data_IF_019271531962
#
_entry.id   IF_019271531962
#
_cell.length_a   1.000
_cell.length_b   1.000
_cell.length_c   1.000
_cell.angle_alpha   90.00
_cell.angle_beta   90.00
_cell.angle_gamma   90.00
#
_symmetry.space_group_name_H-M   'P 1'
#
loop_
_entity.id
_entity.type
_entity.pdbx_description
1 polymer ?
#
# COMPACT_ATOMS: atom_id res chain seq x y z
N UNK A 1 -11.46 8.09 50.78
CA UNK A 1 -13.08 8.94 50.17
C UNK A 1 -12.09 9.59 49.30
N UNK A 2 -12.24 8.93 48.27
CA UNK A 2 -11.91 9.13 46.41
C UNK A 2 -13.28 9.56 45.53
N UNK A 3 -13.91 10.44 45.80
CA UNK A 3 -14.79 10.30 45.27
C UNK A 3 -14.50 10.54 43.75
N UNK A 4 -14.13 9.33 42.87
CA UNK A 4 -13.99 9.80 41.29
C UNK A 4 -15.66 10.05 40.73
N UNK A 5 -15.51 11.35 40.45
CA UNK A 5 -16.58 11.96 39.50
C UNK A 5 -16.54 11.60 38.06
N UNK A 6 -16.14 10.50 38.00
CA UNK A 6 -15.77 10.76 36.37
C UNK A 6 -17.57 10.32 35.34
N UNK A 7 -17.65 10.53 34.39
CA UNK A 7 -19.11 10.34 34.28
C UNK A 7 -19.63 9.07 33.82
N UNK A 8 -20.78 8.53 33.70
CA UNK A 8 -21.54 7.10 33.21
C UNK A 8 -21.29 7.32 31.91
N UNK A 9 -21.33 6.15 31.74
CA UNK A 9 -20.74 5.50 30.08
C UNK A 9 -22.22 5.63 29.57
N UNK A 10 -23.26 5.84 30.08
CA UNK A 10 -23.98 6.45 29.58
C UNK A 10 -23.81 8.36 28.86
N UNK A 11 -23.33 8.80 29.93
CA UNK A 11 -23.31 10.44 29.78
C UNK A 11 -22.39 10.64 28.12
N UNK A 12 -21.62 9.74 28.07
CA UNK A 12 -20.55 10.06 27.11
C UNK A 12 -21.79 9.76 25.53
N UNK A 13 -22.32 8.18 25.42
CA UNK A 13 -23.58 7.75 24.19
C UNK A 13 -24.04 8.90 24.65
N UNK A 14 -24.89 9.68 25.20
CA UNK A 14 -25.85 10.85 25.67
C UNK A 14 -25.38 11.71 24.20
N UNK A 15 -23.81 11.91 24.79
CA UNK A 15 -23.60 13.25 23.87
C UNK A 15 -23.23 12.73 22.81
N UNK A 16 -23.31 11.58 22.40
CA UNK A 16 -22.83 10.83 21.33
C UNK A 16 -24.12 10.46 20.43
N UNK A 17 -25.52 10.87 21.04
CA UNK A 17 -26.59 10.24 20.62
C UNK A 17 -27.10 11.56 19.44
N UNK A 18 -27.44 11.39 18.24
CA UNK A 18 -27.69 12.30 16.74
C UNK A 18 -26.39 13.32 16.92
N UNK A 19 -25.12 13.05 16.99
CA UNK A 19 -24.49 14.45 16.99
C UNK A 19 -23.98 15.03 15.88
N UNK A 20 -24.16 13.70 14.99
CA UNK A 20 -24.09 14.51 13.40
C UNK A 20 -25.68 15.34 13.16
N UNK A 21 -26.16 15.15 13.21
CA UNK A 21 -27.81 15.86 12.91
C UNK A 21 -27.92 17.66 14.20
N UNK A 22 -27.42 17.04 14.99
CA UNK A 22 -26.74 18.44 16.23
C UNK A 22 -25.77 18.90 15.83
N UNK A 23 -24.79 18.27 14.90
CA UNK A 23 -23.82 19.29 14.34
C UNK A 23 -22.44 19.63 16.20
N UNK A 24 -21.92 18.39 16.14
CA UNK A 24 -21.55 18.83 17.79
C UNK A 24 -19.91 18.42 17.09
N UNK A 25 -18.95 19.64 17.72
CA UNK A 25 -18.04 19.99 17.63
C UNK A 25 -17.51 18.07 17.19
N UNK A 26 -16.26 18.31 16.58
CA UNK A 26 -16.03 17.07 15.89
C UNK A 26 -14.53 16.73 17.01
N UNK A 27 -14.37 17.31 17.96
CA UNK A 27 -13.39 16.82 19.14
C UNK A 27 -13.89 16.58 19.83
N UNK A 28 -15.43 16.56 20.30
CA UNK A 28 -16.04 16.56 21.80
C UNK A 28 -16.77 15.00 21.18
N UNK A 29 -16.94 14.51 19.69
CA UNK A 29 -17.24 13.31 19.21
C UNK A 29 -16.07 12.87 19.57
N UNK A 30 -14.99 12.96 19.44
CA UNK A 30 -13.82 12.26 19.33
C UNK A 30 -13.83 11.98 20.66
N UNK A 31 -13.56 12.99 21.64
CA UNK A 31 -13.38 13.03 22.88
C UNK A 31 -14.27 11.41 24.04
N UNK A 32 -15.16 11.65 23.72
CA UNK A 32 -16.61 11.28 24.08
C UNK A 32 -16.09 10.10 23.51
N UNK A 33 -15.83 9.39 22.29
CA UNK A 33 -15.61 8.44 21.80
C UNK A 33 -14.23 7.30 22.85
N UNK A 34 -13.40 8.49 22.82
CA UNK A 34 -12.05 8.05 23.30
C UNK A 34 -12.20 7.65 24.85
N UNK A 35 -13.38 8.31 25.75
CA UNK A 35 -13.54 8.23 26.94
C UNK A 35 -14.13 6.94 26.81
N UNK A 36 -15.37 6.39 26.36
CA UNK A 36 -16.13 5.09 26.48
C UNK A 36 -14.80 3.93 25.96
N UNK A 37 -13.43 3.81 25.31
CA UNK A 37 -12.51 3.21 24.56
C UNK A 37 -11.90 2.69 25.65
N UNK A 38 -11.41 3.80 26.55
CA UNK A 38 -10.37 4.16 27.99
C UNK A 38 -10.83 3.16 28.81
N UNK A 39 -12.28 2.66 28.71
CA UNK A 39 -12.70 2.00 29.56
C UNK A 39 -13.22 0.43 29.88
N UNK A 40 -12.62 0.01 28.37
CA UNK A 40 -12.43 -1.23 27.85
C UNK A 40 -12.95 -1.03 26.27
N UNK A 41 -12.28 -2.67 25.40
CA UNK A 41 -12.74 -2.26 24.14
C UNK A 41 -14.25 -2.60 23.74
N UNK A 42 -14.71 -3.17 24.33
CA UNK A 42 -16.46 -3.34 24.42
C UNK A 42 -17.07 -2.85 25.22
N UNK A 43 -18.02 -2.80 25.06
CA UNK A 43 -19.55 -2.01 25.73
C UNK A 43 -19.94 -3.38 26.72
N UNK A 44 -20.73 -3.25 27.41
CA UNK A 44 -21.45 -3.89 28.43
C UNK A 44 -22.69 -5.01 28.18
N UNK A 45 -22.65 -5.02 26.61
CA UNK A 45 -23.29 -6.55 25.77
C UNK A 45 -22.13 -7.07 24.66
N UNK A 46 -20.79 -6.63 24.93
CA UNK A 46 -19.93 -7.53 24.47
C UNK A 46 -19.46 -6.69 22.82
N UNK A 47 -20.41 -5.54 22.62
CA UNK A 47 -19.76 -5.36 21.57
C UNK A 47 -19.33 -4.26 21.36
N UNK A 48 -18.24 -3.91 20.42
CA UNK A 48 -16.98 -2.72 19.73
C UNK A 48 -17.63 -1.23 20.10
N UNK A 49 -16.99 -0.44 21.39
CA UNK A 49 -17.87 0.97 20.99
C UNK A 49 -18.13 1.78 20.36
N UNK A 50 -16.72 1.54 19.13
CA UNK A 50 -17.10 2.13 17.73
C UNK A 50 -18.14 1.66 16.90
N UNK A 51 -18.77 0.61 17.16
CA UNK A 51 -19.98 -0.11 16.85
C UNK A 51 -21.22 0.74 17.01
N UNK A 52 -21.31 1.00 18.42
CA UNK A 52 -22.07 1.15 19.38
C UNK A 52 -22.37 2.82 19.09
N UNK A 53 -21.55 3.76 18.58
CA UNK A 53 -21.08 4.91 19.03
C UNK A 53 -21.68 5.34 17.04
N UNK A 54 -21.23 4.29 16.16
CA UNK A 54 -21.68 4.57 15.21
C UNK A 54 -23.32 4.45 14.97
N UNK A 55 -23.95 3.52 15.48
CA UNK A 55 -25.24 3.01 15.47
C UNK A 55 -25.91 4.82 16.32
N UNK A 56 -25.62 5.35 16.91
CA UNK A 56 -26.19 6.47 17.48
C UNK A 56 -26.16 7.80 17.46
N UNK A 57 -24.70 7.87 17.11
CA UNK A 57 -24.36 9.10 16.62
C UNK A 57 -24.48 9.74 14.44
N UNK A 58 -24.80 8.85 14.13
CA UNK A 58 -25.14 9.40 12.62
C UNK A 58 -23.63 9.24 11.70
N UNK A 59 -23.00 8.91 12.50
CA UNK A 59 -21.26 8.99 11.68
C UNK A 59 -20.80 7.71 11.04
N UNK A 60 -20.42 6.89 10.04
CA UNK A 60 -20.24 5.52 9.97
C UNK A 60 -18.64 5.36 10.78
N UNK A 61 -18.60 4.10 11.51
CA UNK A 61 -17.34 3.83 12.10
C UNK A 61 -16.17 4.40 11.47
N UNK A 62 -15.83 4.47 10.46
CA UNK A 62 -14.58 4.73 9.74
C UNK A 62 -14.22 6.34 9.49
N UNK A 63 -15.21 7.42 9.67
CA UNK A 63 -15.75 8.73 10.02
C UNK A 63 -15.09 8.77 11.83
N UNK A 64 -15.83 8.17 12.79
CA UNK A 64 -15.32 7.94 14.23
C UNK A 64 -14.14 7.65 14.54
N UNK A 65 -13.41 6.87 13.82
CA UNK A 65 -11.85 6.50 14.07
C UNK A 65 -10.66 7.39 13.29
N UNK A 66 -11.15 7.87 12.09
CA UNK A 66 -10.47 8.81 12.03
C UNK A 66 -10.47 10.53 12.65
N UNK A 67 -11.74 10.65 13.28
CA UNK A 67 -11.69 11.59 14.33
C UNK A 67 -10.66 11.74 15.48
N UNK A 68 -11.12 10.04 16.30
CA UNK A 68 -10.26 9.69 17.38
C UNK A 68 -8.91 9.85 16.76
N UNK A 69 -8.43 9.12 15.97
CA UNK A 69 -6.74 8.69 15.79
C UNK A 69 -6.19 10.48 15.29
N UNK A 70 -7.25 11.50 14.81
CA UNK A 70 -7.01 12.96 14.55
C UNK A 70 -6.56 13.67 16.37
N UNK A 71 -7.96 13.61 16.71
CA UNK A 71 -7.82 14.21 18.08
C UNK A 71 -6.54 13.69 19.25
N UNK A 72 -6.28 12.32 18.97
CA UNK A 72 -4.87 11.72 19.45
C UNK A 72 -3.58 12.66 19.31
N UNK A 73 -3.45 12.45 18.25
CA UNK A 73 -2.08 13.43 17.54
C UNK A 73 -2.24 14.48 18.01
N UNK A 74 -3.46 15.35 17.95
CA UNK A 74 -3.71 16.82 18.26
C UNK A 74 -3.57 17.05 19.60
N UNK A 75 -3.61 16.01 20.48
CA UNK A 75 -2.87 15.97 22.09
C UNK A 75 -1.71 15.25 22.25
N UNK A 76 -1.18 14.57 21.30
CA UNK A 76 0.43 14.24 21.37
C UNK A 76 1.09 15.83 20.87
N UNK A 77 1.20 16.42 20.39
CA UNK A 77 1.61 17.80 19.65
C UNK A 77 1.24 18.79 20.87
N UNK A 78 0.17 18.70 21.43
CA UNK A 78 -0.13 19.73 22.42
C UNK A 78 0.95 19.60 23.30
N UNK A 79 1.07 18.13 23.87
CA UNK A 79 2.25 17.83 25.08
C UNK A 79 3.55 18.31 24.38
N UNK A 80 4.12 18.18 23.25
CA UNK A 80 5.48 18.16 22.48
C UNK A 80 5.25 20.18 22.92
N UNK A 81 4.06 20.81 22.82
CA UNK A 81 4.18 22.14 22.43
C UNK A 81 2.80 22.89 22.93
N UNK A 82 3.04 23.03 24.36
CA UNK A 82 1.77 23.56 25.36
C UNK A 82 1.76 24.41 25.08
N UNK A 83 2.32 26.02 24.47
CA UNK A 83 1.81 26.79 24.19
C UNK A 83 0.89 27.44 23.33
N UNK A 84 0.82 25.67 22.24
CA UNK A 84 -0.05 26.28 20.84
C UNK A 84 -1.18 25.24 21.69
N UNK A 85 -1.82 24.62 22.68
CA UNK A 85 -2.50 23.84 22.74
C UNK A 85 -4.42 24.45 22.32
N UNK A 86 -4.70 25.49 22.67
CA UNK A 86 -5.92 26.35 22.14
C UNK A 86 -6.16 26.63 20.90
N UNK A 87 -4.80 27.25 20.23
CA UNK A 87 -4.72 26.90 18.66
C UNK A 87 -4.77 25.46 17.75
N UNK A 88 -4.31 24.26 18.32
CA UNK A 88 -4.64 23.56 17.38
C UNK A 88 -6.26 22.93 18.00
N UNK A 89 -6.78 22.87 19.13
CA UNK A 89 -8.27 22.40 19.26
C UNK A 89 -9.40 22.79 18.50
N UNK A 90 -9.16 24.13 18.53
CA UNK A 90 -9.39 25.35 17.39
C UNK A 90 -9.64 24.34 15.70
N UNK A 91 -8.74 23.60 15.04
CA UNK A 91 -8.70 23.19 14.32
C UNK A 91 -10.09 22.15 13.50
N UNK A 92 -10.12 22.43 12.40
CA UNK A 92 -11.18 21.77 12.02
C UNK A 92 -10.74 20.04 11.33
N UNK A 93 -12.12 18.97 11.72
CA UNK A 93 -10.98 17.37 11.36
C UNK A 93 -10.40 17.28 10.20
N UNK A 94 -10.72 18.30 9.20
CA UNK A 94 -9.71 17.57 7.69
C UNK A 94 -8.31 18.27 8.16
N UNK A 95 -8.42 19.51 8.58
CA UNK A 95 -7.07 19.81 9.20
C UNK A 95 -6.40 19.36 10.37
N UNK A 96 -6.92 19.07 11.01
CA UNK A 96 -6.49 18.32 12.50
C UNK A 96 -5.62 16.50 11.51
N UNK A 97 -6.65 15.89 10.56
CA UNK A 97 -5.94 15.22 10.60
C UNK A 97 -4.94 15.33 9.29
N UNK A 98 -4.58 16.32 8.37
CA UNK A 98 -3.29 16.32 7.64
C UNK A 98 -2.96 16.59 8.60
N UNK A 99 -2.54 17.77 9.56
CA UNK A 99 -1.62 17.84 10.38
C UNK A 99 -1.05 16.73 11.76
N UNK A 100 -2.06 15.57 11.77
CA UNK A 100 -1.70 14.35 12.66
C UNK A 100 -0.49 13.59 11.75
N UNK A 101 -1.17 13.69 10.42
CA UNK A 101 -0.52 13.07 9.22
C UNK A 101 0.93 13.80 8.96
N UNK A 102 1.13 14.63 8.96
CA UNK A 102 2.58 15.40 8.66
C UNK A 102 3.13 15.60 10.12
N UNK A 103 2.40 15.43 11.00
CA UNK A 103 3.48 15.05 12.81
C UNK A 103 4.38 14.21 12.69
N UNK A 104 3.72 12.88 12.04
CA UNK A 104 4.28 11.67 11.93
C UNK A 104 5.35 12.03 10.82
N UNK A 105 5.06 12.65 9.49
CA UNK A 105 6.06 12.79 8.32
C UNK A 105 6.82 13.42 8.49
N UNK A 106 7.20 14.40 9.34
CA UNK A 106 7.90 15.97 9.64
C UNK A 106 7.69 17.01 10.80
N UNK A 107 8.09 16.26 11.78
CA UNK A 107 7.65 17.03 12.96
C UNK A 107 8.31 18.11 12.86
N UNK A 108 9.35 18.76 12.55
CA UNK A 108 9.94 20.21 12.25
C UNK A 108 8.84 21.37 11.48
N UNK A 109 8.21 21.10 10.80
CA UNK A 109 7.43 21.22 9.72
C UNK A 109 6.14 21.68 10.54
N UNK A 110 6.07 20.75 11.31
CA UNK A 110 4.76 20.86 11.83
C UNK A 110 5.06 22.14 13.29
N UNK A 111 6.36 21.90 13.56
CA UNK A 111 6.55 22.97 14.39
C UNK A 111 6.56 24.53 13.87
N UNK A 112 7.05 24.56 12.80
CA UNK A 112 6.75 25.99 11.95
C UNK A 112 5.62 26.56 11.37
N UNK A 113 4.54 25.55 11.74
CA UNK A 113 3.00 25.94 11.41
C UNK A 113 2.51 26.59 12.73
N UNK A 114 2.64 25.84 13.86
CA UNK A 114 2.36 26.13 15.26
C UNK A 114 2.94 27.49 15.52
N UNK A 115 4.12 28.16 14.65
CA UNK A 115 4.62 29.79 15.07
C UNK A 115 4.29 30.58 13.98
N UNK A 116 3.82 29.95 13.08
CA UNK A 116 3.21 30.88 11.85
C UNK A 116 2.05 31.88 12.09
N UNK A 117 1.66 32.64 11.71
CA UNK A 117 0.40 33.31 12.72
C UNK A 117 -0.90 32.94 12.26
N UNK A 118 -0.96 32.25 10.66
CA UNK A 118 -2.09 31.58 10.35
C UNK A 118 -1.81 30.22 10.09
N UNK A 119 -2.84 29.66 10.30
CA UNK A 119 -2.96 28.04 9.63
C UNK A 119 -2.87 28.50 7.86
N UNK A 120 -2.51 27.60 7.41
CA UNK A 120 -2.64 27.73 5.96
C UNK A 120 -3.93 26.99 5.32
N UNK A 121 -4.26 27.37 4.55
CA UNK A 121 -5.66 26.62 3.58
C UNK A 121 -5.53 24.97 3.69
N UNK A 122 -6.18 24.43 3.62
CA UNK A 122 -6.44 22.73 3.42
C UNK A 122 -5.83 22.34 2.66
N UNK A 123 -5.77 23.29 0.97
CA UNK A 123 -4.61 22.57 -0.20
C UNK A 123 -3.60 22.60 0.09
N UNK A 124 -2.82 23.74 1.01
CA UNK A 124 -1.72 24.11 1.22
C UNK A 124 -1.16 23.38 2.20
N UNK A 125 -1.66 22.48 3.06
CA UNK A 125 -1.52 21.94 3.86
C UNK A 125 -1.28 20.50 4.00
N UNK A 126 -2.02 19.99 2.58
CA UNK A 126 -2.20 19.14 2.01
C UNK A 126 -0.60 18.78 1.56
N UNK A 127 -0.56 19.51 0.32
CA UNK A 127 0.66 19.75 -0.10
C UNK A 127 1.74 19.94 0.29
N UNK A 128 1.78 20.59 1.44
CA UNK A 128 2.89 20.43 2.22
C UNK A 128 2.88 18.91 2.95
N UNK A 129 2.58 18.20 3.33
CA UNK A 129 2.00 16.96 3.89
C UNK A 129 2.50 15.80 2.45
N UNK A 130 1.77 16.01 1.31
CA UNK A 130 2.82 15.22 0.43
C UNK A 130 4.06 15.85 -0.29
N UNK A 131 4.16 16.85 -0.14
CA UNK A 131 6.00 17.19 -0.32
C UNK A 131 6.65 16.80 0.95
N UNK A 132 6.22 16.49 2.34
CA UNK A 132 6.83 16.24 3.16
C UNK A 132 7.02 14.68 3.40
N UNK A 133 6.04 14.20 3.07
CA UNK A 133 5.59 12.00 2.66
C UNK A 133 6.95 11.95 1.43
N UNK A 134 7.12 12.60 0.53
CA UNK A 134 8.20 12.68 -0.48
C UNK A 134 9.64 12.57 -0.11
N UNK A 135 9.59 13.30 1.05
CA UNK A 135 11.10 13.44 1.94
C UNK A 135 11.48 12.79 2.63
N UNK A 136 10.29 11.96 3.55
CA UNK A 136 10.47 11.23 4.73
C UNK A 136 9.69 10.15 3.92
N UNK A 137 10.43 9.35 3.07
CA UNK A 137 9.77 7.81 2.81
C UNK A 137 10.31 6.87 3.61
N UNK A 138 8.90 6.69 4.41
CA UNK A 138 8.73 5.40 4.94
C UNK A 138 9.34 4.51 4.09
N UNK A 139 10.22 3.36 4.83
CA UNK A 139 10.91 1.74 4.13
C UNK A 139 9.83 1.50 2.94
N UNK A 140 8.50 1.62 3.47
CA UNK A 140 7.48 1.56 2.16
C UNK A 140 7.36 2.35 0.56
N UNK A 141 7.36 3.51 1.15
CA UNK A 141 7.34 4.19 0.60
C UNK A 141 8.87 4.90 -0.81
N UNK A 142 9.88 4.33 -0.20
CA UNK A 142 11.50 4.29 -0.74
C UNK A 142 11.38 2.74 -1.27
N UNK A 143 10.78 2.12 -0.32
CA UNK A 143 10.58 0.25 -1.10
C UNK A 143 9.92 0.67 -2.52
N UNK A 144 8.63 1.36 -2.58
CA UNK A 144 7.58 1.34 -3.69
C UNK A 144 8.78 2.15 -5.33
N UNK A 145 8.82 3.22 -4.59
CA UNK A 145 10.02 4.18 -5.48
C UNK A 145 11.16 3.60 -6.49
N UNK A 146 12.07 2.48 -5.00
CA UNK A 146 13.13 1.88 -5.39
C UNK A 146 12.26 0.51 -6.36
N UNK A 147 11.38 0.28 -6.22
CA UNK A 147 10.45 -0.79 -6.82
C UNK A 147 10.12 -0.55 -8.13
N UNK A 148 9.70 0.65 -8.36
CA UNK A 148 9.10 1.31 -9.64
C UNK A 148 10.30 1.63 -10.28
N UNK A 149 11.53 2.49 -9.82
CA UNK A 149 12.55 2.38 -10.60
C UNK A 149 13.55 1.34 -10.92
N UNK A 150 13.05 0.28 -10.18
CA UNK A 150 14.41 -0.87 -10.71
C UNK A 150 13.12 -1.38 -12.07
N UNK A 151 11.71 -1.59 -11.77
CA UNK A 151 10.91 -1.93 -13.02
C UNK A 151 11.03 -0.93 -14.32
N UNK A 152 11.43 0.25 -14.01
CA UNK A 152 11.41 0.85 -15.04
C UNK A 152 13.07 0.49 -15.89
N UNK A 153 13.98 0.66 -15.24
CA UNK A 153 15.32 0.23 -15.26
C UNK A 153 15.30 -1.53 -16.30
N UNK A 154 14.61 -2.48 -15.56
CA UNK A 154 14.42 -3.67 -15.93
C UNK A 154 13.61 -3.35 -17.52
N UNK A 155 12.43 -3.14 -17.59
CA UNK A 155 11.45 -2.39 -19.11
C UNK A 155 12.48 -2.23 -20.07
N UNK A 156 13.08 -1.26 -19.24
CA UNK A 156 14.42 -0.26 -20.63
C UNK A 156 15.29 -1.54 -21.30
N UNK A 157 16.28 -2.40 -19.87
CA UNK A 157 16.61 -3.43 -20.56
C UNK A 157 16.29 -4.71 -20.93
N UNK A 158 14.89 -5.00 -20.57
CA UNK A 158 14.51 -6.13 -22.02
C UNK A 158 14.09 -5.58 -23.33
N UNK A 159 13.90 -4.20 -23.21
CA UNK A 159 13.31 -3.02 -24.38
C UNK A 159 14.46 -3.50 -25.73
N UNK A 160 15.63 -3.63 -25.33
CA UNK A 160 17.06 -3.77 -25.68
C UNK A 160 17.56 -4.81 -26.05
N UNK A 161 16.96 -6.27 -25.43
CA UNK A 161 17.42 -7.80 -25.35
C UNK A 161 16.33 -8.04 -26.27
N UNK A 162 14.95 -7.83 -26.41
CA UNK A 162 14.13 -8.66 -27.23
C UNK A 162 13.84 -7.83 -28.02
N UNK A 163 14.28 -9.39 -29.18
CA UNK A 163 14.07 -8.32 -30.70
C UNK A 163 13.08 -8.86 -31.41
N UNK A 164 11.91 -9.62 -31.07
CA UNK A 164 10.97 -10.01 -31.41
C UNK A 164 10.04 -9.62 -30.75
N UNK A 165 8.27 -9.53 -30.76
CA UNK A 165 7.69 -8.72 -29.83
C UNK A 165 7.98 -7.67 -29.09
N UNK A 166 6.69 -7.32 -28.12
CA UNK A 166 6.88 -6.64 -27.33
C UNK A 166 6.84 -6.43 -25.76
N UNK A 167 7.87 -5.77 -24.81
CA UNK A 167 7.24 -6.09 -23.08
C UNK A 167 6.43 -5.08 -22.76
N UNK A 168 4.78 -5.41 -22.53
CA UNK A 168 4.22 -4.34 -22.00
C UNK A 168 3.80 -4.90 -20.47
N UNK A 169 3.34 -3.65 -19.60
CA UNK A 169 2.72 -3.95 -18.47
C UNK A 169 1.35 -4.36 -18.79
N UNK A 170 0.86 -5.40 -18.08
CA UNK A 170 -0.02 -5.95 -18.32
C UNK A 170 -1.34 -5.02 -17.60
N UNK A 171 -2.55 -4.68 -18.67
CA UNK A 171 -3.21 -3.81 -18.45
C UNK A 171 -4.43 -4.11 -17.57
N UNK A 172 -4.50 -5.95 -18.33
CA UNK A 172 -5.92 -6.34 -17.50
C UNK A 172 -4.87 -7.60 -16.50
N UNK A 173 -5.17 -8.01 -15.79
CA UNK A 173 -4.25 -9.36 -14.61
C UNK A 173 -5.45 -9.89 -14.42
N UNK A 174 -4.91 -11.64 -14.77
CA UNK A 174 -5.62 -12.57 -13.98
C UNK A 174 -5.68 -12.57 -12.41
N UNK A 175 -6.89 -13.20 -11.88
CA UNK A 175 -6.79 -13.05 -10.88
C UNK A 175 -5.73 -13.71 -9.88
N UNK A 176 -5.12 -14.62 -10.18
CA UNK A 176 -4.19 -15.29 -9.69
C UNK A 176 -2.16 -15.06 -10.57
N UNK A 177 -2.27 -14.24 -11.55
CA UNK A 177 -1.20 -13.94 -12.20
C UNK A 177 -1.03 -12.37 -12.57
N UNK A 178 -0.39 -12.08 -11.53
CA UNK A 178 0.03 -10.21 -11.81
C UNK A 178 1.29 -10.10 -11.84
N UNK A 179 1.80 -10.61 -12.63
CA UNK A 179 3.36 -10.34 -13.24
C UNK A 179 3.57 -8.69 -13.68
N UNK A 180 4.68 -8.06 -13.38
CA UNK A 180 4.86 -6.49 -13.90
C UNK A 180 5.10 -6.61 -15.19
N UNK A 181 5.78 -7.01 -15.91
CA UNK A 181 5.71 -7.35 -17.35
C UNK A 181 5.60 -8.44 -17.82
N UNK A 182 4.89 -8.59 -19.73
CA UNK A 182 4.98 -9.82 -20.28
C UNK A 182 5.47 -9.43 -21.51
N UNK A 183 5.93 -10.03 -22.27
CA UNK A 183 7.04 -10.73 -23.47
C UNK A 183 5.52 -10.88 -24.56
N UNK A 184 4.78 -10.23 -25.58
CA UNK A 184 3.86 -10.55 -26.15
C UNK A 184 4.51 -10.27 -27.99
N UNK A 185 3.68 -11.17 -28.59
CA UNK A 185 3.67 -10.79 -30.03
C UNK A 185 2.27 -10.06 -30.36
N UNK A 186 1.83 -9.05 -30.87
CA UNK A 186 0.77 -8.62 -31.12
C UNK A 186 -0.20 -8.94 -32.56
N UNK A 187 -0.29 -10.01 -32.60
CA UNK A 187 -1.14 -11.07 -33.15
C UNK A 187 -2.41 -11.24 -32.66
N UNK A 188 -3.33 -11.37 -33.42
CA UNK A 188 -4.57 -12.04 -32.91
C UNK A 188 -4.72 -13.60 -33.10
N UNK A 189 -5.29 -14.45 -31.97
CA UNK A 189 -4.56 -14.18 -30.66
C UNK A 189 -3.25 -13.50 -30.11
N UNK A 190 -3.70 -12.46 -29.23
CA UNK A 190 -2.39 -12.39 -28.04
C UNK A 190 -1.56 -13.56 -27.66
N UNK A 191 -0.18 -13.80 -28.18
CA UNK A 191 0.30 -14.71 -27.88
C UNK A 191 1.51 -14.20 -26.67
N UNK A 192 1.39 -15.04 -25.60
CA UNK A 192 2.58 -14.22 -24.34
C UNK A 192 3.37 -15.86 -24.30
N UNK A 193 4.83 -15.01 -24.62
CA UNK A 193 5.99 -15.73 -24.66
C UNK A 193 6.46 -16.02 -23.65
N UNK A 194 6.75 -14.75 -22.88
CA UNK A 194 7.32 -15.08 -20.96
C UNK A 194 6.58 -14.05 -20.39
N UNK A 195 6.66 -13.87 -18.92
CA UNK A 195 6.08 -13.50 -18.20
C UNK A 195 7.30 -12.75 -17.37
N UNK A 196 7.67 -11.52 -16.78
CA UNK A 196 8.38 -11.09 -15.85
C UNK A 196 8.24 -10.27 -14.26
N UNK A 197 8.73 -10.87 -13.54
CA UNK A 197 8.84 -9.75 -12.33
C UNK A 197 9.66 -9.66 -11.71
N UNK A 198 9.64 -8.25 -11.56
CA UNK A 198 10.73 -7.14 -10.23
C UNK A 198 10.81 -7.33 -8.97
N UNK A 199 11.38 -8.46 -8.57
CA UNK A 199 11.80 -8.25 -7.00
C UNK A 199 12.73 -7.61 -6.43
N UNK A 200 12.70 -6.57 -5.81
CA UNK A 200 13.43 -5.77 -4.96
C UNK A 200 13.70 -6.41 -3.67
N UNK A 201 14.26 -7.01 -3.66
CA UNK A 201 15.56 -7.59 -2.53
C UNK A 201 16.12 -6.54 -1.25
N UNK A 202 15.78 -6.23 0.13
CA UNK A 202 16.50 -5.01 0.28
C UNK A 202 17.42 -6.05 0.91
N UNK A 203 18.55 -5.86 1.27
CA UNK A 203 19.85 -6.71 2.18
C UNK A 203 19.63 -6.96 3.34
N UNK A 204 18.46 -6.86 4.01
CA UNK A 204 18.17 -6.77 5.48
C UNK A 204 16.82 -7.14 6.07
N UNK A 205 16.33 -8.29 4.59
CA UNK A 205 15.21 -8.71 5.01
C UNK A 205 14.60 -9.83 5.58
N UNK A 206 14.35 -10.50 6.39
CA UNK A 206 13.49 -11.75 6.83
C UNK A 206 13.06 -12.65 5.95
N UNK A 207 13.97 -13.67 6.01
CA UNK A 207 14.02 -14.81 5.60
C UNK A 207 12.44 -15.47 5.04
N UNK A 208 12.03 -15.03 6.29
CA UNK A 208 9.96 -15.04 5.58
C UNK A 208 9.48 -14.69 5.05
N UNK A 209 9.95 -13.41 4.85
CA UNK A 209 9.75 -12.56 3.92
C UNK A 209 9.43 -12.72 2.49
N UNK A 210 10.77 -12.98 2.02
CA UNK A 210 11.43 -13.88 0.85
C UNK A 210 10.26 -14.94 0.35
N UNK A 211 10.38 -15.95 1.09
CA UNK A 211 9.90 -16.65 1.52
C UNK A 211 8.57 -17.01 0.84
N UNK A 212 7.84 -16.27 2.03
CA UNK A 212 6.17 -15.51 1.46
C UNK A 212 6.23 -15.10 -0.41
N UNK A 213 6.89 -14.12 -0.18
CA UNK A 213 6.97 -13.47 -1.80
C UNK A 213 6.72 -14.53 -2.94
N UNK A 214 7.80 -15.19 -2.52
CA UNK A 214 8.76 -16.48 -3.56
C UNK A 214 7.25 -17.40 -3.67
N UNK A 215 6.32 -17.99 -2.78
CA UNK A 215 4.92 -18.71 -3.03
C UNK A 215 4.27 -18.27 -3.89
N UNK A 216 4.14 -16.75 -3.74
CA UNK A 216 3.40 -16.04 -4.56
C UNK A 216 4.03 -16.50 -6.40
N UNK A 217 4.76 -15.53 -6.28
CA UNK A 217 5.95 -15.81 -7.49
C UNK A 217 6.17 -17.56 -8.15
N UNK A 218 5.75 -18.50 -7.46
CA UNK A 218 5.62 -19.74 -7.66
C UNK A 218 3.96 -19.77 -8.27
N UNK A 219 3.33 -19.43 -7.61
CA UNK A 219 1.68 -19.82 -8.28
C UNK A 219 1.59 -19.04 -9.73
N UNK A 220 2.18 -17.74 -9.49
CA UNK A 220 2.18 -16.92 -10.84
C UNK A 220 2.75 -17.56 -12.13
N UNK A 221 3.89 -18.00 -11.91
CA UNK A 221 4.85 -19.17 -12.84
C UNK A 221 3.77 -20.19 -13.38
N UNK A 222 3.23 -20.49 -12.79
CA UNK A 222 2.14 -21.42 -12.86
C UNK A 222 1.64 -21.72 -14.12
N UNK A 223 1.31 -20.67 -14.51
CA UNK A 223 0.70 -19.84 -15.41
C UNK A 223 1.27 -19.92 -16.80
N UNK A 224 2.39 -19.16 -16.91
CA UNK A 224 3.37 -19.52 -18.02
C UNK A 224 4.12 -20.45 -18.54
N UNK A 225 4.79 -19.99 -19.82
CA UNK A 225 5.51 -21.37 -20.52
C UNK A 225 6.70 -20.78 -19.91
N UNK A 226 7.24 -19.49 -20.10
CA UNK A 226 8.52 -19.31 -19.25
C UNK A 226 8.21 -17.85 -18.15
N UNK A 227 8.53 -17.98 -16.71
CA UNK A 227 8.45 -16.77 -16.33
C UNK A 227 9.86 -16.41 -15.75
N UNK A 228 9.97 -14.80 -15.64
CA UNK A 228 11.09 -14.66 -15.34
C UNK A 228 11.17 -13.79 -14.48
N UNK A 229 11.99 -14.24 -12.93
CA UNK A 229 12.47 -13.44 -11.85
C UNK A 229 13.70 -12.78 -11.93
N UNK A 230 13.19 -11.08 -11.70
CA UNK A 230 14.59 -10.37 -12.11
C UNK A 230 14.57 -9.71 -10.58
N UNK A 231 15.71 -10.10 -10.27
CA UNK A 231 16.73 -9.31 -8.64
C UNK A 231 17.37 -8.61 -8.80
N UNK A 232 16.80 -7.19 -8.07
CA UNK A 232 17.60 -6.10 -7.76
C UNK A 232 19.00 -6.30 -7.51
N UNK A 233 19.39 -7.47 -6.58
CA UNK A 233 20.68 -7.77 -6.81
C UNK A 233 21.13 -9.61 -6.90
N UNK A 234 22.20 -9.71 -6.67
CA UNK A 234 22.78 -11.14 -6.21
C UNK A 234 22.79 -11.72 -4.59
N UNK A 235 22.65 -10.62 -4.17
CA UNK A 235 22.72 -11.23 -2.18
C UNK A 235 21.61 -12.42 -1.98
N UNK A 236 20.73 -12.34 -2.80
CA UNK A 236 19.48 -13.68 -2.55
C UNK A 236 19.47 -14.57 -3.24
N UNK A 237 20.29 -14.83 -4.07
CA UNK A 237 20.52 -15.94 -5.66
C UNK A 237 19.68 -17.32 -4.48
N UNK A 238 21.10 -18.00 -3.22
CA UNK A 238 20.81 -19.01 -3.17
C UNK A 238 20.08 -19.32 -2.51
N UNK A 239 18.63 -18.78 -1.81
CA UNK A 239 17.75 -19.35 -1.19
C UNK A 239 16.45 -19.18 -2.23
N UNK A 240 16.62 -18.70 -3.06
CA UNK A 240 15.84 -18.69 -3.88
C UNK A 240 15.93 -19.87 -5.03
N UNK A 241 17.04 -19.40 -5.35
CA UNK A 241 17.04 -20.78 -6.17
C UNK A 241 17.30 -22.34 -5.71
N UNK A 242 17.40 -22.59 -4.20
CA UNK A 242 16.82 -23.42 -3.74
C UNK A 242 15.70 -24.01 -3.28
N UNK A 243 14.80 -22.98 -3.38
CA UNK A 243 12.76 -22.71 -3.49
C UNK A 243 12.46 -22.99 -5.12
N UNK A 244 13.60 -22.30 -6.20
CA UNK A 244 13.18 -23.44 -7.57
C UNK A 244 13.32 -24.43 -7.65
N UNK A 245 14.55 -25.22 -7.00
CA UNK A 245 14.72 -26.73 -6.64
C UNK A 245 13.57 -27.35 -5.94
N UNK A 246 13.35 -27.10 -4.91
CA UNK A 246 12.76 -27.81 -3.86
C UNK A 246 11.34 -28.16 -4.19
N UNK A 247 10.81 -26.68 -5.04
CA UNK A 247 9.47 -26.89 -5.51
C UNK A 247 9.25 -27.22 -7.01
N UNK A 248 10.31 -27.80 -7.84
CA UNK A 248 10.60 -28.11 -9.04
C UNK A 248 9.63 -27.22 -9.99
N UNK A 249 10.41 -25.96 -9.98
CA UNK A 249 9.83 -24.63 -10.86
C UNK A 249 10.88 -24.18 -11.95
N UNK A 250 10.37 -25.79 -13.04
CA UNK A 250 11.78 -25.88 -14.20
C UNK A 250 11.21 -24.76 -14.77
N UNK A 251 10.20 -24.30 -15.22
CA UNK A 251 9.87 -22.99 -16.23
C UNK A 251 10.30 -21.48 -15.76
N UNK A 252 11.02 -21.50 -14.06
CA UNK A 252 10.57 -19.83 -13.86
C UNK A 252 12.53 -19.88 -14.16
N UNK A 253 12.75 -19.26 -14.54
CA UNK A 253 14.47 -18.54 -14.59
C UNK A 253 14.88 -17.33 -13.86
N UNK A 254 15.97 -16.76 -13.74
CA UNK A 254 16.66 -15.53 -12.74
C UNK A 254 17.42 -14.73 -13.45
N UNK A 255 17.27 -13.70 -13.18
CA UNK A 255 17.97 -12.49 -13.96
C UNK A 255 18.52 -11.56 -13.08
N UNK A 256 19.76 -11.40 -13.11
CA UNK A 256 20.15 -9.85 -12.44
C UNK A 256 20.58 -8.92 -13.05
N UNK A 257 20.16 -7.67 -13.01
CA UNK A 257 20.92 -6.90 -13.81
C UNK A 257 22.86 -6.53 -13.35
N UNK A 258 23.24 -6.51 -14.44
CA UNK A 258 24.77 -5.96 -14.56
C UNK A 258 24.95 -5.21 -15.48
N UNK A 259 25.22 -3.46 -14.78
CA UNK A 259 25.14 -2.49 -15.68
C UNK A 259 24.10 -2.49 -16.51
N UNK A 260 24.48 -2.01 -17.78
CA UNK A 260 23.77 -2.25 -19.18
C UNK A 260 23.13 -3.15 -19.22
N UNK A 261 23.14 -4.72 -19.07
CA UNK A 261 22.28 -5.73 -19.63
C UNK A 261 21.96 -6.51 -18.42
N UNK A 262 21.10 -7.10 -18.40
CA UNK A 262 20.37 -8.48 -17.88
C UNK A 262 21.31 -9.84 -17.73
N UNK A 263 22.01 -10.00 -16.58
CA UNK A 263 22.85 -11.30 -16.81
C UNK A 263 22.15 -12.10 -16.03
N UNK A 264 22.11 -13.30 -17.29
CA UNK A 264 21.23 -14.40 -17.11
C UNK A 264 21.53 -15.97 -15.70
N UNK A 265 21.23 -15.41 -14.78
CA UNK A 265 21.68 -17.01 -13.38
C UNK A 265 21.11 -17.93 -13.60
N UNK A 266 20.25 -18.44 -14.05
CA UNK A 266 19.22 -19.38 -14.55
C UNK A 266 18.29 -19.12 -15.55
N UNK A 267 18.45 -20.38 -16.46
CA UNK A 267 17.69 -20.59 -17.24
C UNK A 267 16.00 -21.51 -16.77
N UNK A 268 15.22 -20.73 -17.73
CA UNK A 268 14.10 -21.64 -17.75
C UNK A 268 13.87 -23.22 -18.50
N UNK A 269 13.80 -24.52 -18.23
CA UNK A 269 13.94 -25.48 -19.09
C UNK A 269 12.97 -26.42 -19.09
N UNK A 270 11.72 -26.40 -18.57
CA UNK A 270 11.07 -27.13 -18.22
C UNK A 270 9.41 -26.42 -18.33
N UNK A 271 8.36 -27.32 -18.68
CA UNK A 271 6.83 -26.81 -18.66
C UNK A 271 6.76 -25.99 -16.82
N UNK A 272 5.57 -25.36 -16.97
CA UNK A 272 5.38 -25.07 -15.62
C UNK A 272 4.54 -26.32 -14.38
N UNK A 273 4.97 -26.25 -13.53
CA UNK A 273 4.58 -27.54 -12.55
C UNK A 273 3.92 -26.65 -11.13
N UNK A 274 2.34 -26.40 -10.94
CA UNK A 274 1.69 -27.71 -11.88
C UNK A 274 1.32 -26.48 -12.91
N UNK A 275 0.57 -27.17 -14.04
CA UNK A 275 0.44 -26.91 -15.14
C UNK A 275 -0.95 -25.94 -15.13
N UNK A 276 -1.04 -24.68 -15.14
CA UNK A 276 -2.47 -23.41 -14.70
C UNK A 276 -2.40 -22.79 -16.12
N UNK A 277 -1.59 -22.91 -17.61
CA UNK A 277 -1.29 -22.18 -18.98
C UNK A 277 -3.19 -22.15 -19.31
N UNK A 278 -3.62 -23.73 -19.48
CA UNK A 278 -4.84 -23.48 -20.12
C UNK A 278 -5.80 -22.06 -19.30
N UNK A 279 -5.58 -21.87 -18.36
CA UNK A 279 -6.70 -20.99 -17.66
C UNK A 279 -6.38 -19.77 -17.97
N UNK A 280 -4.65 -19.40 -18.02
CA UNK A 280 -4.44 -18.23 -18.74
C UNK A 280 -4.75 -17.93 -19.86
N UNK A 281 -4.60 -19.00 -20.97
CA UNK A 281 -4.92 -18.87 -22.49
C UNK A 281 -6.79 -18.34 -22.53
N UNK A 282 -7.61 -19.40 -21.70
CA UNK A 282 -8.45 -19.23 -22.01
C UNK A 282 -9.03 -17.53 -21.34
N UNK A 283 -8.39 -16.92 -20.01
CA UNK A 283 -8.65 -15.40 -19.94
C UNK A 283 -8.18 -14.53 -21.00
N UNK A 284 -7.17 -14.83 -21.55
CA UNK A 284 -6.69 -13.82 -22.77
C UNK A 284 -7.11 -13.84 -24.06
N UNK A 285 -7.57 -15.55 -24.31
CA UNK A 285 -8.63 -15.08 -25.03
C UNK A 285 -10.06 -14.55 -25.68
N UNK A 286 -10.11 -14.21 -24.10
CA UNK A 286 -11.97 -13.59 -23.56
C UNK A 286 -11.25 -11.80 -24.05
N UNK A 287 -10.34 -11.59 -23.18
CA UNK A 287 -9.71 -10.25 -23.05
C UNK A 287 -9.05 -9.62 -24.27
N UNK A 288 -8.74 -10.38 -24.89
CA UNK A 288 -7.33 -10.17 -25.79
C UNK A 288 -7.67 -9.23 -26.61
N UNK A 289 -8.71 -8.67 -27.14
CA UNK A 289 -9.25 -7.78 -28.12
C UNK A 289 -9.27 -5.99 -27.42
N UNK A 290 -9.73 -6.42 -26.18
CA UNK A 290 -9.60 -5.05 -24.98
C UNK A 290 -8.12 -4.65 -24.47
N UNK A 291 -7.52 -5.23 -24.49
CA UNK A 291 -5.94 -5.90 -24.04
C UNK A 291 -5.30 -4.73 -25.42
N UNK A 292 -5.92 -5.41 -26.41
CA UNK A 292 -5.25 -4.97 -27.59
C UNK A 292 -5.27 -3.69 -28.23
N UNK A 293 -7.03 -3.11 -28.05
CA UNK A 293 -7.23 -2.02 -28.16
C UNK A 293 -6.40 -1.06 -27.04
N UNK A 294 -6.38 -0.94 -25.95
CA UNK A 294 -6.02 0.00 -25.33
C UNK A 294 -4.29 -0.17 -25.31
N UNK A 295 -3.82 -1.02 -25.97
CA UNK A 295 -2.56 -1.21 -25.88
C UNK A 295 -1.91 -0.29 -27.03
N UNK A 296 -2.67 -0.16 -28.36
CA UNK A 296 -3.06 0.55 -29.25
C UNK A 296 -3.22 1.73 -29.20
N UNK A 297 -3.96 2.47 -28.49
CA UNK A 297 -4.50 3.89 -28.26
C UNK A 297 -2.93 4.11 -27.10
N UNK A 298 -2.29 3.23 -26.86
CA UNK A 298 -0.37 3.62 -25.80
C UNK A 298 0.45 4.23 -26.52
N UNK A 299 0.26 3.97 -28.08
CA UNK A 299 1.58 4.39 -29.14
C UNK A 299 0.92 5.39 -29.73
N UNK A 300 -0.36 5.86 -29.80
CA UNK A 300 -0.76 6.88 -30.51
C UNK A 300 -0.48 8.18 -29.39
#
# INVERSE_FOLDING_TARGET
>A
MSDTNQPRPMDHLLHLRNARAQRVPWADVAKALLALEQRGPLDETGHPWIQVAAGVSGYSSNHLRRMTKAWQAILEIGRAYPGHTDRLRGLSASHAEVLARLWQAAPDKVHSLLIAERWPAYGDLLALYEASRIRQGAPAAAGRLAASAFRRRVQSLLADHITTGEVIAPYLYHTYAKTDFLHVTATVPITVHAAYDCLVVPPKIDADLVQRRFLSLATEASFFDRFWLVLSDAHNLNPIMSSIDILGLTNMGVMVPAGSRLDIIHHPIGPPFPDRRPLHRAFMARNGQRILAKWQRRKE
#
